data_IF_558387772657
#
_entry.id   IF_558387772657
#
_cell.length_a   1.000
_cell.length_b   1.000
_cell.length_c   1.000
_cell.angle_alpha   90.00
_cell.angle_beta   90.00
_cell.angle_gamma   90.00
#
_symmetry.space_group_name_H-M   'P 1'
#
loop_
_entity.id
_entity.type
_entity.pdbx_description
1 polymer ?
#
# COMPACT_ATOMS: atom_id res chain seq x y z
N UNK A 1 -5.06 11.87 6.69
CA UNK A 1 -6.72 11.50 7.02
C UNK A 1 -6.99 10.84 8.03
N UNK A 2 -7.87 11.15 8.86
CA UNK A 2 -8.14 10.40 9.94
C UNK A 2 -9.47 9.52 9.40
N UNK A 3 -10.14 8.18 9.99
CA UNK A 3 -8.93 7.79 10.91
C UNK A 3 -7.44 7.10 10.27
N UNK A 4 -7.33 6.78 8.95
CA UNK A 4 -5.60 6.55 8.79
C UNK A 4 -4.61 6.65 9.17
N UNK A 5 -4.53 8.18 10.27
CA UNK A 5 -3.45 8.27 10.51
C UNK A 5 -3.43 7.99 11.69
N UNK A 6 -4.25 7.53 13.15
CA UNK A 6 -4.09 6.75 14.03
C UNK A 6 -3.38 5.85 14.16
N UNK A 7 -2.27 5.72 14.68
CA UNK A 7 -1.81 5.01 15.13
C UNK A 7 -2.06 3.06 15.59
N UNK A 8 -3.26 3.73 15.95
CA UNK A 8 -4.12 2.10 16.38
C UNK A 8 -5.13 1.49 15.12
N UNK A 9 -4.79 1.85 13.99
CA UNK A 9 -5.40 1.75 12.85
C UNK A 9 -4.58 0.92 12.07
N UNK A 10 -4.91 -0.23 11.42
CA UNK A 10 -3.80 -0.46 10.04
C UNK A 10 -4.21 0.42 8.98
N UNK A 11 -3.75 1.16 8.72
CA UNK A 11 -4.00 2.28 7.01
C UNK A 11 -3.58 1.16 6.26
N UNK A 12 -4.56 1.27 4.79
CA UNK A 12 -4.64 0.66 4.00
C UNK A 12 -4.63 1.38 2.73
N UNK A 13 -3.19 1.43 1.77
CA UNK A 13 -2.82 2.40 1.08
C UNK A 13 -3.65 1.57 -0.40
N UNK A 14 -3.38 2.31 -1.57
CA UNK A 14 -4.17 2.26 -2.87
C UNK A 14 -2.71 1.87 -4.39
N UNK A 15 -2.87 0.66 -4.54
CA UNK A 15 -1.93 0.53 -5.74
C UNK A 15 -3.32 0.59 -6.87
N UNK A 16 -2.52 -0.31 -8.34
CA UNK A 16 -2.98 -0.56 -8.99
C UNK A 16 -2.52 -1.49 -10.09
N UNK A 17 -2.15 -2.59 -10.94
CA UNK A 17 -1.56 -3.03 -12.41
C UNK A 17 -1.77 -2.30 -13.34
N UNK A 18 -0.37 -2.43 -13.71
CA UNK A 18 -0.06 -1.80 -15.25
C UNK A 18 0.39 -2.90 -15.79
N UNK A 19 0.20 -2.74 -17.27
CA UNK A 19 1.33 -3.83 -18.16
C UNK A 19 2.69 -3.64 -17.99
N UNK A 20 3.72 -4.19 -17.75
CA UNK A 20 4.96 -4.00 -17.80
C UNK A 20 6.03 -4.33 -19.32
N UNK A 21 6.59 -3.97 -19.24
CA UNK A 21 7.53 -5.16 -20.56
C UNK A 21 9.25 -5.42 -19.75
N UNK A 22 8.93 -5.16 -18.21
CA UNK A 22 9.76 -5.54 -16.84
C UNK A 22 9.24 -6.72 -16.79
N UNK A 23 10.43 -7.82 -17.22
CA UNK A 23 10.10 -9.19 -16.83
C UNK A 23 10.67 -9.91 -15.11
N UNK A 24 11.50 -9.08 -15.17
CA UNK A 24 12.22 -9.08 -13.54
C UNK A 24 10.86 -8.73 -12.76
N UNK A 25 10.10 -8.84 -12.47
CA UNK A 25 8.76 -8.71 -11.53
C UNK A 25 7.65 -9.03 -11.61
N UNK A 26 7.53 -9.93 -12.53
CA UNK A 26 6.37 -10.11 -13.31
C UNK A 26 5.17 -10.47 -12.71
N UNK A 27 4.54 -10.25 -12.46
CA UNK A 27 3.03 -10.80 -12.07
C UNK A 27 2.15 -11.23 -13.27
N UNK A 28 2.32 -12.83 -13.26
CA UNK A 28 1.13 -13.28 -14.22
C UNK A 28 -0.20 -14.13 -13.86
N UNK A 29 -1.30 -12.49 -13.62
CA UNK A 29 -2.65 -12.78 -13.40
C UNK A 29 -3.57 -13.46 -14.49
N UNK A 30 -3.11 -12.94 -15.93
CA UNK A 30 -4.42 -13.51 -16.79
C UNK A 30 -4.16 -15.00 -17.62
N UNK A 31 -4.94 -15.79 -16.95
CA UNK A 31 -4.65 -16.97 -17.42
C UNK A 31 -4.79 -16.67 -19.51
N UNK A 32 -5.56 -16.21 -19.99
CA UNK A 32 -5.64 -15.58 -21.46
C UNK A 32 -4.63 -15.24 -22.04
N UNK A 33 -4.23 -14.26 -20.65
CA UNK A 33 -2.71 -13.32 -22.23
C UNK A 33 -1.38 -13.82 -20.97
N UNK A 34 -0.72 -15.33 -20.98
CA UNK A 34 0.14 -16.19 -20.44
C UNK A 34 1.77 -14.81 -20.69
N UNK A 35 1.86 -14.04 -21.70
CA UNK A 35 2.63 -13.29 -21.83
C UNK A 35 2.60 -12.01 -21.26
N UNK A 36 1.50 -11.72 -20.94
CA UNK A 36 1.27 -10.55 -20.31
C UNK A 36 1.99 -10.31 -18.76
N UNK A 37 2.73 -8.96 -19.27
CA UNK A 37 3.63 -8.89 -17.64
C UNK A 37 2.59 -7.96 -16.70
N UNK A 38 1.99 -7.92 -15.37
CA UNK A 38 1.30 -6.97 -14.90
C UNK A 38 2.88 -6.45 -13.94
N UNK A 39 2.59 -5.05 -13.66
CA UNK A 39 3.62 -4.77 -12.35
C UNK A 39 2.83 -4.17 -11.48
N UNK A 40 2.44 -4.01 -10.13
CA UNK A 40 1.81 -3.33 -9.14
C UNK A 40 2.49 -1.90 -9.10
N UNK A 41 2.00 -0.73 -9.26
CA UNK A 41 2.30 0.47 -9.26
C UNK A 41 1.58 0.96 -8.46
N UNK A 42 1.83 2.55 -8.02
CA UNK A 42 0.57 3.80 -7.43
C UNK A 42 1.02 4.66 -8.56
N UNK A 43 0.12 5.46 -8.30
CA UNK A 43 -0.12 6.90 -9.26
C UNK A 43 0.84 7.08 -9.95
N UNK A 44 1.12 7.18 -11.20
CA UNK A 44 2.58 6.85 -12.13
C UNK A 44 2.08 8.18 -13.18
N UNK A 45 2.49 9.50 -13.32
CA UNK A 45 2.80 10.30 -14.41
C UNK A 45 3.59 10.12 -15.92
N UNK A 46 3.83 8.97 -16.23
CA UNK A 46 4.02 8.94 -17.38
C UNK A 46 3.14 8.60 -18.30
N UNK A 47 3.01 9.27 -19.96
CA UNK A 47 1.72 9.55 -21.01
C UNK A 47 1.30 8.21 -21.22
N UNK A 48 1.84 6.57 -21.28
CA UNK A 48 0.81 5.91 -20.95
C UNK A 48 0.41 4.94 -19.84
N UNK A 49 0.22 5.47 -18.78
CA UNK A 49 -0.52 4.92 -17.35
C UNK A 49 -1.64 6.25 -17.29
N UNK A 50 -2.55 5.90 -17.32
CA UNK A 50 -3.45 7.00 -16.42
C UNK A 50 -3.12 7.02 -15.23
N UNK A 51 -3.61 7.87 -14.84
CA UNK A 51 -3.41 8.04 -13.27
C UNK A 51 -5.17 7.87 -12.39
N UNK A 52 -5.51 6.31 -12.66
CA UNK A 52 -6.97 6.11 -12.35
C UNK A 52 -7.06 6.34 -11.30
N UNK A 53 -5.91 5.68 -9.75
CA UNK A 53 -5.95 6.05 -8.46
C UNK A 53 -5.01 6.90 -8.05
N UNK A 54 -5.21 6.93 -7.02
CA UNK A 54 -3.97 8.14 -5.99
C UNK A 54 -3.90 7.56 -4.79
N UNK A 55 -2.85 6.78 -3.70
CA UNK A 55 -3.16 6.61 -2.27
C UNK A 55 -3.18 7.64 -1.34
N UNK A 56 -3.71 7.45 -0.54
CA UNK A 56 -3.46 8.71 0.56
C UNK A 56 -2.57 8.18 1.43
N UNK A 57 -1.37 9.09 2.01
CA UNK A 57 -0.43 8.59 2.12
C UNK A 57 0.47 10.21 3.10
N UNK A 58 1.22 9.82 4.07
CA UNK A 58 2.12 11.13 4.47
C UNK A 58 2.17 10.70 6.02
N UNK A 59 2.23 11.94 6.66
CA UNK A 59 2.46 12.43 8.06
C UNK A 59 1.12 12.84 8.78
N UNK A 60 0.84 12.18 9.65
CA UNK A 60 -0.19 12.72 10.99
C UNK A 60 0.05 14.37 11.28
N UNK A 61 -0.39 14.94 11.67
CA UNK A 61 -0.47 16.45 12.15
C UNK A 61 -0.24 15.97 13.57
N UNK A 62 -0.92 15.13 14.45
CA UNK A 62 -0.98 15.16 15.61
C UNK A 62 -0.78 14.30 16.12
N UNK A 63 -0.61 13.13 15.60
CA UNK A 63 0.06 11.28 16.21
C UNK A 63 1.58 11.59 16.42
N UNK A 64 2.35 11.14 17.27
CA UNK A 64 3.42 11.13 17.47
C UNK A 64 3.74 9.54 16.54
N UNK A 65 5.14 9.39 16.22
CA UNK A 65 5.46 8.33 15.52
C UNK A 65 5.50 6.67 17.03
N UNK A 66 4.78 6.06 16.49
CA UNK A 66 4.68 4.79 17.23
C UNK A 66 5.92 4.35 16.94
N UNK A 67 6.57 3.26 18.10
CA UNK A 67 8.09 2.53 18.51
C UNK A 67 8.23 1.92 17.23
N UNK A 68 7.04 0.49 16.44
CA UNK A 68 7.05 0.05 15.68
C UNK A 68 7.49 -0.31 14.58
N UNK A 69 7.16 1.74 13.67
CA UNK A 69 7.59 2.04 12.61
C UNK A 69 8.71 2.83 12.65
N UNK A 70 9.46 2.90 13.67
CA UNK A 70 10.68 4.07 14.10
C UNK A 70 11.49 3.86 12.98
N UNK A 71 12.08 2.86 13.00
CA UNK A 71 12.88 1.79 11.85
C UNK A 71 13.04 1.90 10.47
N UNK A 72 11.58 1.81 9.92
CA UNK A 72 11.23 2.05 8.59
C UNK A 72 11.28 3.12 8.03
N UNK A 73 10.58 3.82 8.90
CA UNK A 73 10.16 5.65 8.79
C UNK A 73 11.77 6.45 8.63
N UNK A 74 12.79 5.77 9.23
CA UNK A 74 13.73 6.31 9.66
C UNK A 74 14.85 6.18 8.20
N UNK A 75 14.57 5.14 8.16
CA UNK A 75 15.24 4.66 6.35
C UNK A 75 14.65 5.15 5.27
N UNK A 76 13.12 5.32 5.45
CA UNK A 76 12.11 5.62 3.99
C UNK A 76 13.01 7.48 4.52
N UNK A 77 13.21 8.17 5.31
CA UNK A 77 13.02 9.81 5.38
C UNK A 77 14.92 9.77 5.01
N UNK A 78 15.63 8.50 5.24
CA UNK A 78 16.88 8.85 4.70
C UNK A 78 17.36 8.55 3.64
N UNK A 79 16.64 7.62 2.53
CA UNK A 79 17.09 7.54 1.30
C UNK A 79 16.03 8.65 0.49
N UNK A 80 14.43 9.22 0.77
CA UNK A 80 14.02 10.37 0.18
C UNK A 80 14.45 12.02 0.41
N UNK A 81 15.35 11.68 1.17
CA UNK A 81 16.20 12.84 1.53
C UNK A 81 17.41 13.06 0.39
N UNK A 82 18.15 11.91 0.39
CA UNK A 82 18.79 11.62 -0.42
C UNK A 82 19.11 11.89 -2.10
N UNK A 83 17.44 11.69 -2.81
CA UNK A 83 17.33 11.43 -3.42
C UNK A 83 16.49 12.35 -3.80
N UNK A 84 15.94 13.26 -3.11
CA UNK A 84 15.45 14.95 -3.17
C UNK A 84 13.78 14.61 -3.69
N UNK A 85 13.83 13.47 -2.92
CA UNK A 85 11.81 13.39 -2.83
C UNK A 85 11.12 13.69 -2.24
N UNK A 86 11.40 14.25 -1.09
CA UNK A 86 10.57 14.33 -0.47
C UNK A 86 9.58 16.01 -0.67
N UNK A 87 8.33 16.57 -0.29
CA UNK A 87 8.30 18.04 -0.58
C UNK A 87 8.83 18.42 0.58
N UNK A 88 8.66 20.59 0.76
CA UNK A 88 9.13 20.90 1.29
C UNK A 88 9.47 21.11 2.82
N UNK A 89 9.82 20.98 3.78
CA UNK A 89 10.10 20.43 4.85
C UNK A 89 9.12 21.14 5.95
N UNK A 90 8.38 21.94 5.35
CA UNK A 90 7.09 23.02 6.19
C UNK A 90 5.83 22.19 6.00
N UNK A 91 5.73 21.73 4.80
CA UNK A 91 4.00 21.18 4.42
C UNK A 91 3.85 19.48 5.41
N UNK A 92 4.97 19.13 6.00
CA UNK A 92 4.72 17.89 6.97
C UNK A 92 5.51 18.06 7.94
N UNK A 93 4.75 17.19 8.99
CA UNK A 93 5.72 16.64 10.52
C UNK A 93 6.19 15.43 10.73
N UNK A 94 7.75 16.05 9.91
CA UNK A 94 8.43 14.40 9.93
C UNK A 94 8.76 13.54 11.46
N UNK A 95 8.17 13.99 12.69
CA UNK A 95 8.58 13.18 13.86
C UNK A 95 7.29 12.55 14.11
N UNK A 96 6.23 12.38 13.03
CA UNK A 96 4.94 12.09 13.64
C UNK A 96 4.69 10.51 12.98
N UNK A 97 3.53 10.00 13.08
CA UNK A 97 2.85 8.52 12.76
C UNK A 97 3.01 8.65 11.07
N UNK A 98 3.75 7.94 10.38
CA UNK A 98 3.95 8.18 9.12
C UNK A 98 2.65 6.96 8.17
N UNK A 99 1.91 6.81 7.19
CA UNK A 99 0.85 6.00 6.92
C UNK A 99 0.98 6.12 5.43
N UNK A 100 0.06 5.17 4.67
CA UNK A 100 -0.46 3.88 4.92
C UNK A 100 0.75 3.32 5.87
N UNK A 101 0.19 1.84 6.46
CA UNK A 101 0.94 0.62 6.78
C UNK A 101 1.27 -0.22 5.90
N UNK A 102 0.04 -0.34 4.68
CA UNK A 102 0.62 -1.82 4.17
C UNK A 102 -0.90 -0.93 2.72
N UNK A 103 -0.60 -1.46 1.57
CA UNK A 103 -1.51 -1.41 0.63
C UNK A 103 -2.27 -2.33 -0.51
N UNK A 104 -3.01 -2.18 -0.96
CA UNK A 104 -3.53 -3.28 -2.23
C UNK A 104 -3.92 -2.50 -2.95
N UNK A 105 -4.31 -3.44 -3.71
CA UNK A 105 -5.36 -2.87 -5.47
C UNK A 105 -6.17 -2.10 -4.88
N UNK A 106 -6.30 -1.12 -5.57
CA UNK A 106 -7.31 0.03 -5.29
C UNK A 106 -8.27 0.09 -6.66
N UNK A 107 -8.01 -0.20 -7.71
CA UNK A 107 -8.56 -0.04 -8.87
C UNK A 107 -9.07 -1.13 -9.55
N UNK A 108 -10.11 -1.37 -10.83
CA UNK A 108 -10.95 -2.21 -11.24
C UNK A 108 -11.62 -3.21 -10.64
N UNK A 109 -12.22 -2.85 -8.93
CA UNK A 109 -13.13 -3.86 -8.95
C UNK A 109 -14.51 -3.84 -9.51
N UNK A 110 -14.91 -5.18 -9.42
CA UNK A 110 -16.39 -5.07 -10.18
C UNK A 110 -17.08 -5.04 -9.17
N UNK A 111 -18.58 -4.42 -9.36
CA UNK A 111 -18.83 -4.38 -7.59
C UNK A 111 -20.50 -4.21 -8.66
N UNK A 112 -21.62 -4.75 -7.47
CA UNK A 112 -23.10 -4.43 -7.85
C UNK A 112 -23.57 -3.87 -7.06
N UNK A 113 -24.29 -2.73 -7.38
CA UNK A 113 -24.63 -1.52 -6.68
C UNK A 113 -26.02 -1.13 -7.25
N UNK A 114 -27.06 -1.42 -6.40
CA UNK A 114 -28.75 -0.82 -6.92
C UNK A 114 -28.98 -1.86 -8.19
N UNK A 115 -28.69 -3.05 -8.24
CA UNK A 115 -29.18 -3.99 -9.22
C UNK A 115 -27.91 -3.97 -10.21
N UNK A 116 -27.24 -2.78 -10.71
CA UNK A 116 -26.13 -2.05 -11.99
C UNK A 116 -24.67 -2.72 -11.47
N UNK A 117 -24.10 -2.98 -12.45
CA UNK A 117 -22.57 -3.92 -12.08
C UNK A 117 -21.94 -2.45 -12.71
N UNK A 118 -20.82 -1.90 -11.71
CA UNK A 118 -20.11 -0.59 -12.00
C UNK A 118 -18.87 -1.80 -12.00
N UNK A 119 -17.85 -1.62 -13.27
CA UNK A 119 -16.82 -2.56 -13.94
C UNK A 119 -15.53 -2.03 -13.20
N UNK A 120 -15.42 -0.35 -12.81
CA UNK A 120 -14.61 0.40 -12.35
C UNK A 120 -14.53 0.89 -11.32
N UNK A 121 -14.99 0.29 -10.24
CA UNK A 121 -14.88 0.73 -8.92
C UNK A 121 -13.66 0.82 -8.49
N UNK A 122 -13.28 1.68 -7.10
CA UNK A 122 -11.90 1.90 -7.01
C UNK A 122 -11.65 3.01 -5.55
N UNK A 123 -10.52 3.17 -5.66
CA UNK A 123 -10.22 3.93 -4.25
C UNK A 123 -9.28 3.11 -3.62
N UNK A 124 -9.23 3.40 -2.20
CA UNK A 124 -8.91 2.98 -0.95
C UNK A 124 -9.77 1.79 -0.53
N UNK A 125 -10.97 2.51 -0.71
CA UNK A 125 -12.49 2.04 -0.20
C UNK A 125 -12.31 0.60 -0.55
N UNK A 126 -11.64 0.29 -2.00
CA UNK A 126 -11.69 -1.16 -2.46
C UNK A 126 -10.86 -1.58 -1.72
N UNK A 127 -9.23 -1.24 -1.81
CA UNK A 127 -8.36 -2.27 -1.07
C UNK A 127 -8.19 -2.58 0.37
N UNK A 128 -8.75 -1.35 1.43
CA UNK A 128 -9.22 -1.59 2.88
C UNK A 128 -10.07 -3.50 3.04
N UNK A 129 -11.47 -3.32 1.95
CA UNK A 129 -11.96 -4.12 2.62
C UNK A 129 -11.25 -5.64 2.30
N UNK A 130 -10.75 -5.51 0.69
CA UNK A 130 -9.64 -6.72 0.41
C UNK A 130 -8.41 -6.90 1.32
N UNK A 131 -7.87 -6.13 1.64
CA UNK A 131 -6.96 -6.40 3.14
C UNK A 131 -7.55 -7.08 4.56
N UNK A 132 -8.60 -6.60 4.26
CA UNK A 132 -9.49 -6.91 6.03
C UNK A 132 -10.06 -8.35 5.72
N UNK A 133 -10.64 -8.81 4.19
CA UNK A 133 -10.69 -10.07 4.06
C UNK A 133 -9.87 -11.43 3.91
N UNK A 134 -8.31 -11.12 3.48
CA UNK A 134 -7.18 -11.76 3.58
C UNK A 134 -7.10 -11.94 4.92
N UNK A 135 -6.45 -10.60 5.95
CA UNK A 135 -6.31 -10.99 7.00
C UNK A 135 -7.01 -12.09 8.37
N UNK A 136 -8.93 -11.65 7.57
CA UNK A 136 -10.04 -12.33 8.06
C UNK A 136 -9.56 -14.10 7.93
N UNK A 137 -8.78 -14.26 6.70
CA UNK A 137 -8.93 -15.69 6.12
C UNK A 137 -7.80 -16.42 7.05
N UNK A 138 -6.59 -15.33 7.39
CA UNK A 138 -5.50 -15.87 8.41
C UNK A 138 -5.83 -16.34 9.56
N UNK A 139 -7.07 -15.13 10.17
CA UNK A 139 -7.35 -15.46 11.58
C UNK A 139 -8.61 -16.46 11.79
N UNK A 140 -9.00 -17.30 10.32
CA UNK A 140 -9.95 -18.37 10.75
C UNK A 140 -9.03 -19.77 10.49
N UNK A 141 -7.96 -19.73 9.60
CA UNK A 141 -7.33 -20.98 10.06
C UNK A 141 -6.43 -20.79 11.37
N UNK A 142 -5.81 -19.79 11.78
CA UNK A 142 -5.40 -19.59 12.97
C UNK A 142 -6.32 -19.88 13.75
N UNK A 143 -7.99 -19.79 14.03
CA UNK A 143 -9.14 -20.28 15.09
C UNK A 143 -9.38 -21.51 15.05
N UNK A 144 -9.10 -22.59 13.66
CA UNK A 144 -9.40 -23.54 13.24
C UNK A 144 -8.49 -24.41 13.80
N UNK A 145 -6.77 -23.91 14.22
CA UNK A 145 -5.40 -24.52 14.44
C UNK A 145 -6.01 -24.38 16.32
N UNK A 146 -6.83 -23.87 16.82
CA UNK A 146 -6.58 -23.17 18.34
C UNK A 146 -5.97 -22.07 18.61
N UNK A 147 -5.55 -21.35 17.75
CA UNK A 147 -4.81 -20.02 18.09
C UNK A 147 -5.92 -18.96 18.14
N UNK A 148 -5.21 -17.85 18.79
CA UNK A 148 -5.70 -16.64 19.07
C UNK A 148 -5.38 -15.98 17.74
N UNK A 149 -6.41 -14.90 17.13
CA UNK A 149 -6.61 -14.00 16.40
C UNK A 149 -5.47 -12.95 16.59
N UNK A 150 -5.22 -12.32 15.32
CA UNK A 150 -3.72 -11.28 15.48
C UNK A 150 -3.80 -10.02 16.01
N UNK A 151 -5.39 -9.67 16.35
CA UNK A 151 -5.46 -8.65 17.09
C UNK A 151 -5.04 -7.17 16.38
N UNK A 152 -4.15 -6.38 17.02
CA UNK A 152 -3.59 -5.17 16.05
C UNK A 152 -2.58 -5.12 15.59
N UNK A 153 -2.42 -5.17 14.57
CA UNK A 153 -1.56 -5.82 13.04
C UNK A 153 -0.14 -5.14 13.02
N UNK A 154 -0.24 -3.95 13.44
CA UNK A 154 1.23 -3.01 12.72
C UNK A 154 2.18 -3.26 13.76
N UNK A 155 2.52 -3.62 14.85
CA UNK A 155 3.87 -3.97 15.36
C UNK A 155 4.06 -5.50 14.73
N UNK A 156 3.16 -6.18 14.21
CA UNK A 156 3.53 -7.64 13.97
C UNK A 156 3.87 -6.97 11.91
N UNK A 157 3.13 -6.30 11.28
CA UNK A 157 3.44 -6.10 10.09
C UNK A 157 4.89 -5.83 9.78
N UNK A 158 5.32 -4.28 10.60
CA UNK A 158 6.40 -3.85 10.75
C UNK A 158 7.20 -4.55 11.27
N UNK A 159 7.40 -5.87 12.03
CA UNK A 159 8.31 -6.86 12.66
C UNK A 159 8.68 -7.79 10.98
N UNK A 160 7.99 -8.25 10.75
CA UNK A 160 7.56 -9.33 9.10
C UNK A 160 8.39 -8.65 8.19
N UNK A 161 8.12 -7.70 7.88
CA UNK A 161 9.04 -6.75 6.80
C UNK A 161 10.35 -6.63 6.92
N UNK A 162 10.26 -6.18 8.22
CA UNK A 162 12.03 -6.17 8.64
C UNK A 162 12.87 -8.21 8.42
N UNK A 163 12.10 -8.95 9.05
CA UNK A 163 12.58 -10.53 8.90
C UNK A 163 12.28 -11.54 7.42
N UNK A 164 11.24 -10.77 6.98
CA UNK A 164 10.35 -11.77 6.18
C UNK A 164 9.91 -10.51 5.09
N UNK A 165 10.98 -9.84 4.29
CA UNK A 165 10.83 -8.77 3.10
C UNK A 165 9.28 -9.50 1.82
N UNK A 166 9.36 -10.17 1.65
CA UNK A 166 8.49 -11.44 0.64
C UNK A 166 7.29 -11.35 0.83
N UNK A 167 7.24 -11.49 2.49
CA UNK A 167 5.79 -11.11 3.15
C UNK A 167 5.10 -9.89 2.30
N UNK A 168 5.65 -9.01 1.96
CA UNK A 168 5.14 -7.81 0.84
C UNK A 168 5.73 -7.63 -0.42
N UNK A 169 4.84 -7.28 -1.19
CA UNK A 169 5.16 -6.80 -2.47
C UNK A 169 5.16 -5.43 -2.48
N UNK A 170 6.80 -5.15 -2.84
CA UNK A 170 7.56 -3.57 -2.05
C UNK A 170 7.48 -2.63 -3.81
N UNK A 171 6.42 -1.56 -3.79
CA UNK A 171 5.99 -0.83 -5.01
C UNK A 171 7.18 0.20 -4.73
N UNK A 172 7.91 0.49 -5.80
CA UNK A 172 8.28 1.70 -6.03
C UNK A 172 8.44 2.20 -6.90
N UNK A 173 7.64 2.43 -7.75
CA UNK A 173 7.08 3.27 -8.79
C UNK A 173 5.53 3.81 -8.29
N UNK A 174 5.62 5.06 -8.65
CA UNK A 174 3.78 6.18 -8.63
C UNK A 174 4.62 7.07 -7.32
N UNK A 175 3.70 7.79 -7.35
CA UNK A 175 3.53 9.25 -6.61
C UNK A 175 2.29 9.31 -6.24
N UNK A 176 2.34 10.15 -4.81
CA UNK A 176 0.67 10.73 -4.45
C UNK A 176 0.57 11.72 -4.47
N UNK A 177 0.77 12.50 -6.03
CA UNK A 177 0.62 14.08 -6.06
C UNK A 177 -0.39 14.42 -7.00
N UNK A 178 -0.84 13.16 -7.45
CA UNK A 178 -1.68 12.89 -8.80
C UNK A 178 -2.86 12.65 -8.19
N UNK A 179 -3.82 12.54 -8.97
CA UNK A 179 -5.38 11.98 -8.72
C UNK A 179 -5.87 11.72 -10.87
N UNK A 180 -7.30 11.28 -10.56
CA UNK A 180 -8.36 11.66 -11.88
C UNK A 180 -8.00 12.42 -12.40
N UNK A 181 -7.63 13.83 -11.81
CA UNK A 181 -7.66 15.12 -11.90
C UNK A 181 -6.41 15.11 -13.76
N UNK A 182 -6.53 16.07 -14.53
CA UNK A 182 -5.82 16.53 -15.42
C UNK A 182 -4.52 16.84 -14.91
N UNK A 183 -4.75 17.47 -13.47
CA UNK A 183 -3.84 18.47 -12.74
C UNK A 183 -3.15 17.98 -11.83
N UNK A 184 -1.91 17.61 -11.71
CA UNK A 184 -1.42 17.27 -10.44
C UNK A 184 -0.85 18.40 -9.61
N UNK A 185 -1.12 18.40 -7.92
CA UNK A 185 -0.06 18.99 -7.41
C UNK A 185 1.00 19.26 -7.35
N UNK A 186 1.89 20.04 -7.60
CA UNK A 186 3.30 20.42 -7.41
C UNK A 186 4.01 19.50 -6.20
N UNK A 187 3.06 19.10 -5.43
CA UNK A 187 4.19 18.23 -4.52
C UNK A 187 3.25 16.85 -3.97
N UNK A 188 3.62 15.85 -3.65
CA UNK A 188 3.69 14.76 -2.59
C UNK A 188 4.76 13.78 -2.47
N UNK A 189 4.53 12.77 -1.71
CA UNK A 189 5.75 11.86 -1.77
C UNK A 189 5.42 10.64 -3.09
N UNK A 190 6.89 9.94 -3.07
CA UNK A 190 6.98 9.24 -3.89
C UNK A 190 7.50 7.91 -3.41
N UNK A 191 6.90 6.87 -4.10
CA UNK A 191 7.06 5.38 -3.59
C UNK A 191 8.57 4.99 -3.55
N UNK A 192 9.19 4.02 -3.01
CA UNK A 192 10.32 3.53 -2.51
C UNK A 192 10.88 2.25 -2.00
N UNK A 193 12.22 1.85 -2.22
CA UNK A 193 12.27 0.73 -1.61
C UNK A 193 11.84 0.49 -0.10
N UNK A 194 11.39 -0.33 -0.02
CA UNK A 194 11.01 -0.92 1.29
C UNK A 194 9.68 0.07 1.93
N UNK A 195 9.62 0.19 3.07
CA UNK A 195 8.90 1.59 3.49
C UNK A 195 8.71 2.59 2.86
N UNK A 196 7.47 3.24 2.35
CA UNK A 196 7.14 4.29 1.49
C UNK A 196 5.73 5.17 2.29
N UNK A 197 5.39 6.36 1.95
CA UNK A 197 4.52 7.07 2.42
C UNK A 197 3.40 7.56 1.56
N UNK A 198 3.35 6.28 0.01
CA UNK A 198 2.26 6.10 -0.45
C UNK A 198 1.86 4.30 -0.57
N UNK A 199 2.57 3.49 -0.17
CA UNK A 199 2.46 2.23 -0.56
C UNK A 199 2.67 1.87 1.28
N UNK A 200 3.15 2.62 1.97
CA UNK A 200 3.70 1.41 3.39
C UNK A 200 4.57 0.76 3.11
N UNK A 201 4.57 -0.27 3.69
CA UNK A 201 5.00 -1.93 3.57
C UNK A 201 5.06 -2.72 2.35
N UNK A 202 3.95 -2.27 1.60
CA UNK A 202 3.62 -2.92 -0.02
C UNK A 202 2.34 -3.77 0.36
N UNK A 203 2.13 -3.87 -0.71
CA UNK A 203 0.53 -5.23 -0.96
C UNK A 203 1.61 -6.27 -0.15
N UNK A 204 0.04 -7.01 0.44
CA UNK A 204 0.05 -7.97 1.58
C UNK A 204 0.98 -9.01 0.55
N UNK A 205 1.31 -10.35 0.35
CA UNK A 205 1.76 -11.27 0.35
C UNK A 205 0.96 -12.39 1.29
N UNK A 206 -0.25 -12.33 0.89
CA UNK A 206 -1.26 -13.63 1.90
C UNK A 206 -0.93 -14.68 1.83
N UNK A 207 -0.05 -15.30 0.42
CA UNK A 207 0.48 -16.97 0.34
C UNK A 207 1.78 -17.06 1.61
N UNK A 208 2.40 -16.22 1.51
CA UNK A 208 3.27 -16.19 2.07
C UNK A 208 2.92 -15.55 3.83
N UNK A 209 2.32 -14.89 4.19
CA UNK A 209 1.32 -14.33 5.35
C UNK A 209 0.70 -15.51 6.15
N UNK A 210 0.38 -15.99 5.48
CA UNK A 210 -0.75 -17.28 5.62
C UNK A 210 0.02 -18.51 6.46
N UNK A 211 1.51 -18.83 5.65
CA UNK A 211 2.12 -19.84 6.08
C UNK A 211 2.58 -19.23 7.37
N UNK A 212 3.56 -17.56 7.52
CA UNK A 212 3.84 -17.49 8.46
C UNK A 212 3.31 -17.36 9.66
N UNK A 213 1.84 -17.17 9.71
CA UNK A 213 0.97 -16.68 10.77
C UNK A 213 0.13 -18.04 11.28
N UNK A 214 0.25 -19.42 10.82
CA UNK A 214 -0.62 -20.24 10.83
C UNK A 214 0.11 -21.70 11.22
#
# INVERSE_FOLDING_TARGET
MYPGSSPYVTSVGGTQLVRSNDTSNCARFIPEEPNVCLEEITAYTNKLTACLITSGGGFSLYNSRPTYQKKSVQSYLKLATKDKQLPPVSYFKRSNRAYPDISLIANDYIIKSNGNFDLFAGGTSASSPAAAGMISLINDRRLNQGMKPLGFLNPLLYSLAEKHPNAFFDITKGKNNCNESPKCCKYGFSAAKHFDLVTGLGSINHGVLMKLLT
#
